data_IF_157000185507
#
_entry.id   IF_157000185507
#
_cell.length_a   1.000
_cell.length_b   1.000
_cell.length_c   1.000
_cell.angle_alpha   90.00
_cell.angle_beta   90.00
_cell.angle_gamma   90.00
#
_symmetry.space_group_name_H-M   'P 1'
#
loop_
_entity.id
_entity.type
_entity.pdbx_description
1 polymer ?
#
# COMPACT_ATOMS: atom_id res chain seq x y z
N UNK A 1 -0.65 -7.87 -34.80
CA UNK A 1 -1.66 -6.99 -33.68
C UNK A 1 -1.25 -7.60 -32.14
N UNK A 2 0.03 -7.03 -31.82
CA UNK A 2 0.66 -7.42 -30.29
C UNK A 2 0.32 -6.42 -29.22
N UNK A 3 -0.72 -6.42 -28.65
CA UNK A 3 -0.37 -5.66 -27.38
C UNK A 3 0.22 -5.46 -26.48
N UNK A 4 1.25 -4.78 -25.81
CA UNK A 4 1.74 -4.76 -24.96
C UNK A 4 1.42 -5.40 -23.65
N UNK A 5 1.04 -6.24 -22.83
CA UNK A 5 0.45 -6.73 -21.79
C UNK A 5 1.89 -6.45 -20.48
N UNK A 6 1.16 -4.68 -20.32
CA UNK A 6 1.52 -3.80 -19.54
C UNK A 6 0.97 -4.31 -17.93
N UNK A 7 2.71 -5.40 -17.40
CA UNK A 7 2.05 -6.20 -16.12
C UNK A 7 1.98 -5.30 -15.05
N UNK A 8 1.04 -4.43 -14.36
CA UNK A 8 1.40 -3.91 -13.33
C UNK A 8 2.21 -4.77 -12.15
N UNK A 9 3.32 -3.87 -12.14
CA UNK A 9 4.00 -4.91 -11.03
C UNK A 9 4.45 -4.43 -9.49
N UNK A 10 3.11 -4.63 -8.91
CA UNK A 10 2.66 -3.72 -7.82
C UNK A 10 4.40 -4.64 -6.78
N UNK A 11 5.15 -3.92 -6.06
CA UNK A 11 6.19 -4.86 -5.51
C UNK A 11 5.39 -5.13 -4.67
N UNK A 12 5.69 -6.72 -4.47
CA UNK A 12 5.05 -7.63 -3.29
C UNK A 12 5.17 -7.15 -1.99
N UNK A 13 6.63 -6.50 -1.65
CA UNK A 13 6.90 -5.84 -0.34
C UNK A 13 5.93 -4.93 0.50
N UNK A 14 5.46 -4.00 -0.47
CA UNK A 14 4.44 -2.94 -0.54
C UNK A 14 3.55 -3.44 0.11
N UNK A 15 2.09 -4.38 -0.27
CA UNK A 15 1.47 -5.43 0.21
C UNK A 15 1.62 -5.97 1.40
N UNK A 16 2.71 -6.67 1.64
CA UNK A 16 3.04 -7.42 2.81
C UNK A 16 3.36 -6.03 3.85
N UNK A 17 4.27 -5.36 3.39
CA UNK A 17 4.28 -4.02 4.14
C UNK A 17 2.95 -3.68 4.89
N UNK A 18 2.02 -3.24 4.14
CA UNK A 18 0.78 -2.87 4.72
C UNK A 18 -0.11 -3.55 5.69
N UNK A 19 -0.18 -5.11 5.21
CA UNK A 19 -0.61 -6.22 5.58
C UNK A 19 -0.08 -6.11 6.78
N UNK A 20 0.65 -6.04 7.02
CA UNK A 20 1.59 -6.58 8.79
C UNK A 20 1.55 -5.18 9.09
N UNK A 21 1.45 -3.95 8.59
CA UNK A 21 1.10 -2.76 9.53
C UNK A 21 -0.13 -2.89 9.93
N UNK A 22 -1.93 -3.19 9.08
CA UNK A 22 -2.50 -3.38 9.68
C UNK A 22 -2.87 -4.52 10.95
N UNK A 23 -1.96 -5.67 10.70
CA UNK A 23 -2.34 -6.59 11.68
C UNK A 23 -1.83 -6.32 13.39
N UNK A 24 -0.60 -5.22 12.80
CA UNK A 24 0.05 -4.98 14.47
C UNK A 24 -1.35 -3.68 15.22
N UNK A 25 -1.60 -3.01 14.24
CA UNK A 25 -2.71 -2.17 14.83
C UNK A 25 -4.14 -3.02 15.09
N UNK A 26 -4.55 -3.61 14.84
CA UNK A 26 -5.60 -4.48 14.81
C UNK A 26 -5.78 -5.37 15.91
N UNK A 27 -4.35 -5.82 16.03
CA UNK A 27 -4.45 -6.53 17.33
C UNK A 27 -4.02 -5.44 19.05
N UNK A 28 -3.66 -4.30 18.29
CA UNK A 28 -3.80 -3.73 19.52
C UNK A 28 -5.15 -2.95 19.99
N UNK A 29 -5.87 -2.84 19.16
CA UNK A 29 -7.17 -2.53 19.38
C UNK A 29 -7.80 -3.25 19.82
N UNK A 30 -7.62 -4.58 19.39
CA UNK A 30 -8.34 -5.48 19.90
C UNK A 30 -7.97 -5.96 21.70
N UNK A 31 -6.52 -5.85 21.66
CA UNK A 31 -5.72 -5.78 23.24
C UNK A 31 -6.42 -4.57 24.09
N UNK A 32 -6.90 -3.34 23.64
CA UNK A 32 -7.12 -2.39 24.56
C UNK A 32 -8.52 -2.38 24.64
N UNK A 33 -9.14 -3.00 23.70
CA UNK A 33 -11.08 -3.15 23.89
C UNK A 33 -10.50 -4.20 25.48
N UNK A 34 -10.19 -5.45 25.48
CA UNK A 34 -10.31 -6.25 26.30
C UNK A 34 -9.91 -6.44 27.71
N UNK A 35 -9.00 -4.79 27.89
CA UNK A 35 -7.91 -4.76 28.75
C UNK A 35 -8.89 -3.40 29.74
N UNK A 36 -9.63 -2.45 28.98
CA UNK A 36 -10.13 -1.78 29.52
C UNK A 36 -11.66 -2.25 30.14
N UNK A 37 -12.07 -3.62 29.85
CA UNK A 37 -13.28 -4.01 30.23
C UNK A 37 -14.44 -2.80 30.60
N UNK A 38 -14.82 -2.45 29.12
CA UNK A 38 -15.72 -1.16 29.01
C UNK A 38 -17.61 -1.74 29.28
N UNK A 39 -17.63 -3.54 29.22
CA UNK A 39 -18.98 -4.06 30.28
C UNK A 39 -18.49 -5.33 30.20
N UNK A 40 -19.14 -5.80 31.23
CA UNK A 40 -19.72 -7.09 31.66
C UNK A 40 -19.98 -7.73 30.82
N UNK A 41 -20.84 -7.28 29.58
CA UNK A 41 -21.01 -7.85 28.18
C UNK A 41 -20.31 -8.35 27.63
N UNK A 42 -20.39 -9.65 27.19
CA UNK A 42 -19.10 -9.39 25.82
C UNK A 42 -20.13 -9.41 24.54
N UNK A 43 -21.36 -9.09 23.69
CA UNK A 43 -22.13 -8.60 23.16
C UNK A 43 -21.51 -7.10 22.73
N UNK A 44 -21.34 -6.26 23.99
CA UNK A 44 -20.79 -5.08 23.88
C UNK A 44 -19.29 -4.47 23.68
N UNK A 45 -18.68 -5.33 24.20
CA UNK A 45 -17.41 -5.33 23.76
C UNK A 45 -17.01 -5.84 22.41
N UNK A 46 -17.56 -6.88 21.60
CA UNK A 46 -17.69 -7.04 20.42
C UNK A 46 -17.89 -6.02 19.72
N UNK A 47 -19.24 -5.41 19.94
CA UNK A 47 -19.59 -4.53 19.32
C UNK A 47 -18.53 -2.86 19.06
N UNK A 48 -18.30 -2.51 20.29
CA UNK A 48 -17.27 -1.87 20.54
C UNK A 48 -15.92 -2.05 19.83
N UNK A 49 -14.90 -3.02 19.70
CA UNK A 49 -14.02 -3.55 19.22
C UNK A 49 -14.28 -3.70 17.81
N UNK A 50 -15.97 -3.87 17.35
CA UNK A 50 -16.18 -2.94 15.71
C UNK A 50 -15.97 -2.05 15.32
N UNK A 51 -16.97 -1.33 16.15
CA UNK A 51 -16.92 0.13 16.16
C UNK A 51 -15.60 0.78 16.18
N UNK A 52 -14.94 0.25 17.04
CA UNK A 52 -13.60 0.75 17.11
C UNK A 52 -12.75 0.68 16.13
N UNK A 53 -12.63 -0.63 15.35
CA UNK A 53 -11.79 -1.35 14.41
C UNK A 53 -12.37 -0.39 13.34
N UNK A 54 -13.18 0.04 13.22
CA UNK A 54 -14.40 0.44 11.58
C UNK A 54 -13.03 1.71 11.56
N UNK A 55 -13.08 2.27 12.95
CA UNK A 55 -12.46 3.72 12.72
C UNK A 55 -11.42 3.68 12.60
N UNK A 56 -10.25 2.57 13.31
CA UNK A 56 -9.03 2.75 13.31
C UNK A 56 -8.66 2.29 11.94
N UNK A 57 -9.12 1.57 11.35
CA UNK A 57 -9.25 1.22 9.81
C UNK A 57 -9.59 2.43 8.72
N UNK A 58 -10.27 3.00 9.27
CA UNK A 58 -10.45 4.00 7.94
C UNK A 58 -8.97 5.20 8.55
N UNK A 59 -8.26 5.32 9.80
CA UNK A 59 -7.61 6.27 10.00
C UNK A 59 -6.02 5.56 9.11
N UNK A 60 -6.01 4.16 9.04
CA UNK A 60 -5.21 3.38 8.36
C UNK A 60 -4.78 3.62 7.06
N UNK A 61 -6.02 3.57 6.64
CA UNK A 61 -6.01 3.80 4.74
C UNK A 61 -5.88 5.47 4.98
N UNK A 62 -6.16 6.14 5.49
CA UNK A 62 -5.72 7.31 5.29
C UNK A 62 -4.29 7.53 5.53
N UNK A 63 -3.49 7.44 6.45
CA UNK A 63 -2.04 7.23 6.41
C UNK A 63 -1.30 6.87 6.03
N UNK A 64 -1.51 5.11 5.41
CA UNK A 64 -1.33 4.64 4.51
C UNK A 64 -0.94 5.33 2.94
N UNK A 65 -2.15 6.49 2.35
CA UNK A 65 -2.26 7.06 0.76
C UNK A 65 -1.26 8.14 0.97
N UNK A 66 -1.36 8.64 2.51
CA UNK A 66 0.47 9.21 2.41
C UNK A 66 1.57 9.00 2.35
N UNK A 67 1.48 7.74 2.73
CA UNK A 67 3.04 6.75 2.86
C UNK A 67 3.82 6.74 1.30
N UNK A 68 4.58 7.51 0.64
CA UNK A 68 5.02 7.66 -0.73
C UNK A 68 6.01 6.86 -0.40
N UNK A 69 6.16 5.53 0.75
CA UNK A 69 7.36 4.68 0.31
C UNK A 69 7.35 3.71 -0.83
N UNK A 70 8.13 3.28 -1.57
CA UNK A 70 8.07 2.77 -3.14
C UNK A 70 8.15 2.96 -4.43
N UNK A 71 8.31 4.97 -4.56
CA UNK A 71 8.04 5.55 -5.70
C UNK A 71 9.19 5.40 -6.28
N UNK A 72 9.84 4.08 -7.08
CA UNK A 72 10.88 4.07 -7.96
C UNK A 72 10.82 5.10 -8.65
N UNK A 73 11.35 6.18 -8.90
CA UNK A 73 11.39 7.38 -10.16
C UNK A 73 12.05 6.15 -11.18
N UNK A 74 11.31 5.83 -12.30
CA UNK A 74 11.14 5.23 -13.12
C UNK A 74 12.36 6.30 -14.27
N UNK A 75 12.82 7.87 -14.04
CA UNK A 75 12.87 8.53 -14.89
C UNK A 75 14.81 8.58 -15.16
N UNK A 76 15.29 7.57 -14.36
CA UNK A 76 16.61 7.35 -14.35
C UNK A 76 17.35 6.58 -15.67
N UNK A 77 16.48 5.65 -16.19
CA UNK A 77 17.55 5.24 -17.55
C UNK A 77 17.33 5.33 -18.88
N UNK A 78 16.81 6.29 -19.14
CA UNK A 78 16.81 7.21 -20.35
C UNK A 78 17.77 8.06 -20.82
N UNK A 79 18.59 8.67 -19.80
CA UNK A 79 19.51 9.90 -19.98
C UNK A 79 21.36 9.80 -21.03
N UNK A 80 21.05 8.45 -21.04
CA UNK A 80 22.56 8.48 -21.46
C UNK A 80 23.19 6.82 -22.08
N UNK A 81 22.05 6.04 -23.11
CA UNK A 81 22.92 5.47 -23.67
C UNK A 81 21.97 5.11 -25.00
N UNK A 82 20.82 5.03 -25.63
CA UNK A 82 19.93 4.23 -26.62
C UNK A 82 20.15 5.24 -28.02
N UNK A 83 19.61 6.48 -28.06
CA UNK A 83 19.28 7.13 -29.24
C UNK A 83 19.08 7.90 -30.35
N UNK A 84 20.39 8.11 -30.48
CA UNK A 84 21.28 8.89 -31.71
C UNK A 84 22.21 8.40 -32.53
N UNK A 85 21.59 6.48 -32.57
CA UNK A 85 22.78 5.82 -33.95
C UNK A 85 21.95 5.41 -34.55
N UNK A 86 21.00 5.57 -35.38
CA UNK A 86 20.48 4.78 -36.84
C UNK A 86 20.01 5.88 -37.52
N UNK A 87 20.15 5.52 -38.51
CA UNK A 87 19.57 6.19 -40.17
C UNK A 87 18.97 7.54 -40.04
N UNK A 88 19.97 8.41 -41.27
CA UNK A 88 19.80 9.67 -42.22
C UNK A 88 20.56 9.00 -43.65
N UNK A 89 19.95 8.41 -44.47
CA UNK A 89 20.08 8.20 -45.79
C UNK A 89 20.71 9.11 -46.77
N UNK A 90 21.69 9.16 -47.64
CA UNK A 90 23.04 10.19 -48.32
C UNK A 90 21.71 10.92 -49.36
N UNK A 91 21.58 12.10 -49.25
CA UNK A 91 20.75 13.20 -50.00
C UNK A 91 22.07 13.43 -51.04
N UNK A 92 22.20 13.79 -52.02
CA UNK A 92 23.14 13.72 -53.39
C UNK A 92 23.67 15.40 -53.02
#
# INVERSE_FOLDING_TARGET
MTEPNLHFQETKARSLTKTVSWRCVAVLNSFLILTMKFSDQAFVNALAMNVTGFVVFYFFERIWNRVKWGRIPSGGLTAGGVAAGVDQPPSA
#
